data_IF_226174304326
#
_entry.id   IF_226174304326
#
_cell.length_a   1.000
_cell.length_b   1.000
_cell.length_c   1.000
_cell.angle_alpha   90.00
_cell.angle_beta   90.00
_cell.angle_gamma   90.00
#
_symmetry.space_group_name_H-M   'P 1'
#
loop_
_entity.id
_entity.type
_entity.pdbx_description
1 polymer ?
#
# COMPACT_ATOMS: atom_id res chain seq x y z
N UNK A 1 -0.27 -0.96 -15.11
CA UNK A 1 -1.50 -1.66 -15.42
C UNK A 1 -2.87 -1.52 -14.49
N UNK A 2 -3.93 -1.79 -15.21
CA UNK A 2 -5.14 -1.10 -14.42
C UNK A 2 -6.13 -2.69 -14.27
N UNK A 3 -6.59 -2.53 -13.04
CA UNK A 3 -7.82 -4.04 -12.64
C UNK A 3 -9.05 -3.07 -12.72
N UNK A 4 -10.23 -3.11 -13.48
CA UNK A 4 -11.11 -2.57 -13.27
C UNK A 4 -12.47 -3.34 -12.63
N UNK A 5 -11.78 -4.45 -11.97
CA UNK A 5 -12.33 -5.56 -10.74
C UNK A 5 -11.44 -6.20 -10.70
N UNK A 6 -12.29 -7.49 -9.57
CA UNK A 6 -11.03 -8.63 -9.31
C UNK A 6 -10.15 -8.82 -10.22
N UNK A 7 -8.99 -8.83 -9.68
CA UNK A 7 -7.81 -9.41 -10.47
C UNK A 7 -6.56 -10.45 -9.69
N UNK A 8 -6.01 -10.96 -10.63
CA UNK A 8 -4.78 -11.40 -10.10
C UNK A 8 -3.29 -10.97 -10.96
N UNK A 9 -2.69 -10.46 -10.38
CA UNK A 9 -0.98 -9.81 -11.00
C UNK A 9 -0.05 -10.83 -10.30
N UNK A 10 0.32 -11.78 -11.13
CA UNK A 10 0.82 -12.69 -10.89
C UNK A 10 2.61 -13.08 -11.46
N UNK A 11 3.77 -13.12 -10.83
CA UNK A 11 5.08 -13.02 -11.03
C UNK A 11 5.49 -12.09 -11.97
N UNK A 12 4.91 -10.68 -11.97
CA UNK A 12 4.84 -9.04 -12.38
C UNK A 12 6.36 -8.70 -12.01
N UNK A 13 6.79 -8.24 -12.93
CA UNK A 13 8.09 -7.10 -12.95
C UNK A 13 8.17 -5.99 -13.50
N UNK A 14 8.54 -4.95 -12.52
CA UNK A 14 7.85 -3.21 -12.70
C UNK A 14 9.86 -2.99 -12.44
N UNK A 15 10.39 -2.96 -13.58
CA UNK A 15 12.13 -2.55 -13.55
C UNK A 15 11.86 -1.09 -13.37
N UNK A 16 11.15 -0.58 -14.10
CA UNK A 16 11.26 1.54 -13.83
C UNK A 16 9.45 1.82 -13.67
N UNK A 17 9.44 2.41 -12.50
CA UNK A 17 8.21 2.40 -12.55
C UNK A 17 7.64 4.04 -12.60
N UNK A 18 7.03 4.24 -14.01
CA UNK A 18 6.80 5.73 -14.09
C UNK A 18 5.98 6.47 -13.07
N UNK A 19 4.46 6.56 -13.50
CA UNK A 19 3.26 7.10 -12.76
C UNK A 19 3.57 5.93 -11.34
N UNK A 20 2.77 4.45 -12.02
CA UNK A 20 2.83 3.62 -10.76
C UNK A 20 2.18 2.37 -11.46
N UNK A 21 2.96 1.14 -10.59
CA UNK A 21 3.30 -0.21 -11.48
C UNK A 21 1.42 -0.59 -11.89
N UNK A 22 0.72 -0.94 -10.65
CA UNK A 22 -0.65 -0.78 -10.79
C UNK A 22 -1.72 -0.59 -10.11
N UNK A 23 -3.15 -0.23 -10.85
CA UNK A 23 -3.91 0.59 -10.42
C UNK A 23 -5.52 -0.44 -10.05
N UNK A 24 -6.09 -0.29 -9.29
CA UNK A 24 -7.02 -1.18 -8.50
C UNK A 24 -8.60 -0.23 -8.50
N UNK A 25 -9.58 -0.36 -9.69
CA UNK A 25 -10.41 0.50 -10.15
C UNK A 25 -11.67 0.17 -9.61
N UNK A 26 -11.62 -1.37 -9.37
CA UNK A 26 -13.07 -2.07 -9.26
C UNK A 26 -13.98 -1.31 -7.93
N UNK A 27 -15.41 -1.30 -8.43
CA UNK A 27 -16.43 -0.63 -7.85
C UNK A 27 -17.06 -1.18 -6.62
N UNK A 28 -17.33 -2.58 -6.53
CA UNK A 28 -17.43 -3.58 -5.97
C UNK A 28 -16.70 -3.46 -4.68
N UNK A 29 -17.50 -3.72 -3.25
CA UNK A 29 -17.00 -3.60 -2.10
C UNK A 29 -16.53 -5.17 -2.12
N UNK A 30 -16.71 -6.49 -2.88
CA UNK A 30 -16.94 -7.38 -3.12
C UNK A 30 -15.37 -7.72 -3.94
N UNK A 31 -15.20 -6.48 -4.48
CA UNK A 31 -13.60 -6.89 -5.32
C UNK A 31 -12.41 -7.33 -4.52
N UNK A 32 -11.89 -8.28 -5.40
CA UNK A 32 -10.24 -8.63 -4.79
C UNK A 32 -9.63 -8.62 -5.80
N UNK A 33 -8.40 -8.15 -5.50
CA UNK A 33 -7.02 -7.90 -5.93
C UNK A 33 -5.71 -8.22 -5.18
N UNK A 34 -5.35 -9.42 -5.89
CA UNK A 34 -4.25 -9.96 -5.86
C UNK A 34 -2.88 -9.55 -6.18
N UNK A 35 -1.69 -9.00 -5.75
CA UNK A 35 -0.47 -9.63 -6.16
C UNK A 35 0.31 -10.60 -5.66
N UNK A 36 0.70 -11.32 -6.05
CA UNK A 36 1.37 -12.52 -5.83
C UNK A 36 2.83 -12.97 -6.29
N UNK A 37 3.99 -12.79 -5.92
CA UNK A 37 5.31 -12.53 -6.41
C UNK A 37 5.82 -11.79 -6.94
N UNK A 38 6.70 -11.57 -7.82
CA UNK A 38 7.55 -10.29 -8.42
C UNK A 38 8.21 -9.46 -7.88
N UNK A 39 7.77 -7.98 -8.49
CA UNK A 39 8.31 -6.97 -7.28
C UNK A 39 8.61 -5.40 -8.81
N UNK A 40 8.60 -4.98 -7.88
CA UNK A 40 8.38 -3.32 -8.66
C UNK A 40 9.96 -2.44 -7.76
N UNK A 41 10.88 -1.24 -8.61
CA UNK A 41 11.59 -0.74 -8.54
C UNK A 41 11.07 0.56 -9.13
N UNK A 42 12.11 1.80 -8.64
CA UNK A 42 11.99 3.10 -9.34
C UNK A 42 10.70 3.95 -9.39
N UNK A 43 9.90 3.87 -7.99
CA UNK A 43 8.29 4.61 -8.60
C UNK A 43 8.82 5.79 -7.80
N UNK A 44 8.76 6.96 -8.36
CA UNK A 44 8.82 8.37 -7.90
C UNK A 44 8.01 8.58 -6.41
N UNK A 45 6.82 7.92 -6.42
CA UNK A 45 5.58 8.24 -5.73
C UNK A 45 4.84 7.09 -5.42
N UNK A 46 4.65 5.81 -5.86
CA UNK A 46 4.17 4.93 -5.87
C UNK A 46 3.51 3.61 -6.54
N UNK A 47 3.73 2.63 -6.03
CA UNK A 47 3.60 1.63 -6.72
C UNK A 47 2.27 0.52 -6.92
N UNK A 48 1.47 1.03 -6.00
CA UNK A 48 0.56 0.24 -6.35
C UNK A 48 -0.93 1.44 -5.43
N UNK A 49 -1.74 1.73 -6.80
CA UNK A 49 -2.58 2.72 -6.15
C UNK A 49 -4.02 2.34 -5.99
N UNK A 50 -4.75 2.56 -5.02
CA UNK A 50 -6.02 1.70 -4.81
C UNK A 50 -6.44 2.24 -5.26
N UNK A 51 -7.89 3.01 -6.49
CA UNK A 51 -8.81 3.92 -6.12
C UNK A 51 -10.27 3.24 -5.65
N UNK A 52 -10.20 2.18 -5.98
CA UNK A 52 -11.50 1.10 -5.99
C UNK A 52 -12.09 0.78 -5.08
N UNK A 53 -12.81 0.20 -4.54
CA UNK A 53 -13.30 -0.72 -3.44
C UNK A 53 -13.01 -2.02 -3.27
N UNK A 54 -13.07 -2.26 -2.18
CA UNK A 54 -13.09 -3.64 -1.46
C UNK A 54 -11.40 -4.01 -1.34
N UNK A 55 -10.78 -4.86 -1.51
CA UNK A 55 -10.14 -5.62 -0.72
C UNK A 55 -8.82 -6.00 -1.85
N UNK A 56 -7.56 -5.66 -1.59
CA UNK A 56 -6.05 -5.90 -2.31
C UNK A 56 -4.98 -6.44 -1.19
N UNK A 57 -4.55 -7.70 -1.93
CA UNK A 57 -3.52 -8.49 -1.10
C UNK A 57 -2.41 -8.57 -1.94
N UNK A 58 -1.43 -8.30 -1.17
CA UNK A 58 -0.14 -8.49 -1.62
C UNK A 58 0.62 -9.57 -1.09
N UNK A 59 1.12 -10.94 -1.70
CA UNK A 59 2.01 -11.24 -1.00
C UNK A 59 3.27 -11.59 -2.11
N UNK A 60 4.58 -12.09 -1.27
CA UNK A 60 5.72 -12.43 -2.17
C UNK A 60 6.07 -11.70 -2.83
N UNK A 61 5.92 -10.18 -2.26
CA UNK A 61 6.28 -9.00 -3.57
C UNK A 61 7.74 -8.42 -3.27
N UNK A 62 8.43 -7.79 -4.02
CA UNK A 62 9.30 -7.36 -3.73
C UNK A 62 9.58 -5.62 -3.74
N UNK A 63 9.77 -4.99 -3.18
CA UNK A 63 10.03 -3.32 -3.63
C UNK A 63 11.00 -2.62 -3.24
N UNK A 64 11.47 -1.68 -4.05
CA UNK A 64 13.08 -0.92 -3.95
C UNK A 64 12.62 0.27 -4.14
N UNK A 65 14.14 1.42 -3.54
CA UNK A 65 13.96 2.73 -4.13
C UNK A 65 12.62 3.08 -5.02
N UNK A 66 11.51 3.56 -4.28
CA UNK A 66 10.34 3.72 -4.26
C UNK A 66 9.27 4.81 -3.17
N UNK A 67 9.05 5.61 -3.66
CA UNK A 67 8.29 6.57 -2.17
C UNK A 67 7.20 5.80 -1.67
N UNK A 68 6.46 5.32 -2.50
CA UNK A 68 5.00 3.89 -1.31
C UNK A 68 4.96 2.97 -1.71
N UNK A 69 4.79 2.04 -1.33
CA UNK A 69 4.13 0.27 -1.60
C UNK A 69 2.79 0.59 -2.14
N UNK A 70 1.60 0.84 -0.89
CA UNK A 70 0.51 0.87 -1.57
C UNK A 70 -0.26 2.35 -1.06
N UNK A 71 -0.67 2.96 -1.86
CA UNK A 71 -1.49 3.91 -1.37
C UNK A 71 -2.94 4.20 -0.83
N UNK A 72 -4.08 3.84 -0.38
CA UNK A 72 -5.55 4.21 -0.82
C UNK A 72 -5.53 5.80 -1.29
N UNK A 73 -6.65 5.91 -2.13
CA UNK A 73 -6.90 7.25 -2.44
C UNK A 73 -7.19 7.96 -1.88
N UNK A 74 -6.35 9.16 -0.98
CA UNK A 74 -6.83 9.76 -0.43
C UNK A 74 -7.60 11.26 -0.99
N UNK A 75 -7.49 11.62 -1.82
CA UNK A 75 -8.25 12.71 -2.50
C UNK A 75 -9.19 12.28 -3.62
N UNK A 76 -9.62 11.09 -3.90
CA UNK A 76 -10.16 11.16 -5.22
C UNK A 76 -11.68 11.17 -4.53
N UNK A 77 -12.68 12.03 -5.94
CA UNK A 77 -14.14 12.43 -5.91
C UNK A 77 -14.85 11.48 -5.32
N UNK A 78 -14.66 9.81 -5.74
CA UNK A 78 -15.45 9.38 -5.18
C UNK A 78 -14.32 8.44 -3.95
N UNK A 79 -14.81 8.19 -2.70
CA UNK A 79 -13.86 7.08 -2.09
C UNK A 79 -14.93 6.23 -1.37
N UNK A 80 -14.05 5.28 -0.87
CA UNK A 80 -14.48 3.48 -0.37
C UNK A 80 -13.69 3.64 0.96
N UNK A 81 -14.46 2.82 1.28
CA UNK A 81 -13.65 1.63 2.83
C UNK A 81 -12.73 0.45 1.91
N UNK A 82 -11.04 0.51 1.85
CA UNK A 82 -10.47 -0.08 1.17
C UNK A 82 -9.73 -1.13 2.53
N UNK A 83 -9.72 -2.46 2.43
CA UNK A 83 -8.91 -3.54 3.08
C UNK A 83 -7.68 -3.60 2.24
N UNK A 84 -6.75 -3.62 2.71
CA UNK A 84 -5.36 -3.86 3.05
C UNK A 84 -3.91 -4.88 2.89
N UNK A 85 -3.88 -5.64 2.79
CA UNK A 85 -3.66 -7.23 3.50
C UNK A 85 -1.37 -7.04 2.57
N UNK A 86 -0.89 -6.68 3.62
CA UNK A 86 0.69 -6.84 3.24
C UNK A 86 1.17 -8.05 3.89
N UNK A 87 1.12 -9.62 3.19
CA UNK A 87 1.90 -10.36 3.80
C UNK A 87 2.95 -11.20 2.94
N UNK A 88 4.48 -11.47 4.08
CA UNK A 88 5.49 -12.11 3.56
C UNK A 88 6.16 -10.90 2.33
N UNK A 89 6.47 -9.71 2.47
CA UNK A 89 7.16 -8.77 1.51
C UNK A 89 8.14 -8.11 1.83
N UNK A 90 9.25 -8.24 1.10
CA UNK A 90 10.87 -7.57 0.91
C UNK A 90 10.81 -5.95 0.70
N UNK A 91 11.19 -5.28 1.28
CA UNK A 91 11.18 -3.81 1.18
C UNK A 91 12.58 -3.27 1.61
N UNK A 92 13.16 -2.46 0.63
CA UNK A 92 14.21 -2.16 0.72
C UNK A 92 14.69 -0.66 0.24
N UNK A 93 15.60 0.14 1.15
CA UNK A 93 15.48 1.65 1.24
C UNK A 93 16.25 1.73 0.17
N UNK A 94 15.72 3.13 -0.34
CA UNK A 94 15.01 4.10 0.26
C UNK A 94 13.66 3.78 -0.40
N UNK A 95 12.92 4.31 0.70
CA UNK A 95 11.83 4.78 0.54
C UNK A 95 10.69 5.29 1.98
N UNK A 96 9.52 5.96 1.30
CA UNK A 96 8.97 6.90 2.53
C UNK A 96 7.81 6.36 2.94
N UNK A 97 7.43 4.98 2.79
CA UNK A 97 6.27 4.57 3.59
C UNK A 97 5.90 2.84 2.57
N UNK A 98 5.42 2.11 3.76
CA UNK A 98 5.17 0.58 2.91
C UNK A 98 3.63 1.28 2.79
N UNK A 99 2.61 1.74 3.52
CA UNK A 99 1.24 1.69 3.21
C UNK A 99 0.40 2.63 4.01
N UNK A 100 -0.87 3.49 3.33
CA UNK A 100 -1.12 4.88 3.43
C UNK A 100 -2.40 4.35 3.34
N UNK A 101 -3.26 4.38 4.35
CA UNK A 101 -4.44 4.22 5.16
C UNK A 101 -5.74 5.58 5.10
N UNK A 102 -6.40 5.51 4.44
CA UNK A 102 -7.58 7.09 5.07
C UNK A 102 -8.67 6.44 6.41
N UNK A 103 -8.08 6.81 7.47
CA UNK A 103 -8.80 5.99 8.43
C UNK A 103 -10.30 6.61 8.84
N UNK A 104 -10.29 8.14 8.29
CA UNK A 104 -11.95 8.49 8.65
C UNK A 104 -12.87 7.37 7.78
N UNK A 105 -12.61 7.09 6.50
CA UNK A 105 -13.28 6.55 5.48
C UNK A 105 -12.91 4.84 6.29
N UNK A 106 -12.82 3.98 7.35
CA UNK A 106 -12.87 2.91 7.65
C UNK A 106 -11.98 2.05 6.80
N UNK A 107 -10.34 2.55 6.06
CA UNK A 107 -9.68 2.11 5.38
C UNK A 107 -8.97 0.97 6.69
N UNK A 108 -8.36 -0.21 6.20
CA UNK A 108 -7.87 -0.99 7.37
C UNK A 108 -6.54 -1.25 6.32
N UNK A 109 -4.99 -1.66 7.38
CA UNK A 109 -4.02 -2.29 6.78
C UNK A 109 -3.73 -3.07 7.64
N UNK A 110 -3.41 -4.37 7.26
CA UNK A 110 -2.60 -5.56 7.84
C UNK A 110 -1.25 -5.80 7.49
N UNK A 111 -0.12 -5.87 8.25
CA UNK A 111 0.69 -6.24 7.83
C UNK A 111 1.87 -7.55 8.40
N UNK A 112 2.21 -8.31 8.01
CA UNK A 112 2.60 -9.38 7.99
C UNK A 112 3.91 -10.30 7.45
N UNK A 113 4.79 -10.35 8.32
CA UNK A 113 6.18 -10.82 7.98
C UNK A 113 6.79 -10.08 6.54
N UNK A 114 7.12 -8.18 7.16
CA UNK A 114 7.37 -7.74 6.04
C UNK A 114 8.96 -7.46 6.78
N UNK A 115 9.96 -7.57 5.88
CA UNK A 115 10.87 -7.31 6.00
C UNK A 115 11.67 -6.00 4.99
N UNK A 116 12.56 -5.47 5.95
CA UNK A 116 12.69 -4.04 5.93
C UNK A 116 14.03 -4.11 5.73
N UNK A 117 14.70 -3.76 4.48
CA UNK A 117 16.05 -4.21 4.09
C UNK A 117 16.79 -2.69 3.85
N UNK A 118 18.13 -2.11 4.64
CA UNK A 118 18.79 -1.13 4.62
C UNK A 118 18.07 -0.41 5.25
N UNK A 119 17.54 -0.12 6.36
CA UNK A 119 16.40 0.88 7.37
C UNK A 119 16.44 -0.03 8.59
N UNK A 120 18.13 -0.10 9.38
CA UNK A 120 18.20 -0.19 10.76
C UNK A 120 17.74 0.97 11.42
N UNK A 121 17.70 2.18 10.79
CA UNK A 121 17.51 3.47 11.65
C UNK A 121 15.58 3.79 11.50
N UNK A 122 15.15 2.63 10.92
CA UNK A 122 13.70 2.74 11.05
C UNK A 122 13.10 3.88 10.59
N UNK A 123 13.68 4.62 9.25
CA UNK A 123 12.92 5.57 9.06
C UNK A 123 11.98 5.94 8.00
N UNK A 124 11.95 4.55 7.29
CA UNK A 124 10.60 3.67 6.97
C UNK A 124 9.52 4.10 7.68
N UNK A 125 7.97 4.65 6.84
CA UNK A 125 7.44 4.61 7.64
C UNK A 125 6.10 3.55 7.74
N UNK A 126 6.08 2.89 8.34
CA UNK A 126 5.19 1.14 7.91
C UNK A 126 4.04 1.29 7.75
N UNK A 127 2.77 2.05 8.64
CA UNK A 127 1.51 1.92 8.25
C UNK A 127 1.13 3.77 7.92
N UNK A 128 1.16 4.76 7.30
CA UNK A 128 0.35 6.16 7.33
C UNK A 128 -0.57 6.25 7.75
N UNK A 129 -1.32 6.85 8.62
CA UNK A 129 -2.71 7.25 8.87
C UNK A 129 -3.01 8.74 8.27
N UNK A 130 -4.57 8.84 7.76
CA UNK A 130 -5.14 10.21 6.79
C UNK A 130 -6.09 10.25 6.88
N UNK A 131 -6.39 11.25 6.94
CA UNK A 131 -7.55 12.07 7.15
C UNK A 131 -7.95 12.22 5.49
N UNK A 132 -8.69 11.19 4.78
CA UNK A 132 -8.92 11.51 3.02
C UNK A 132 -10.18 12.45 3.02
N UNK A 133 -10.14 13.07 2.20
CA UNK A 133 -11.33 13.92 1.60
C UNK A 133 -11.73 13.23 0.26
N UNK A 134 -12.87 14.22 -0.49
CA UNK A 134 -13.48 14.11 -1.98
C UNK A 134 -13.38 15.36 -2.81
N UNK A 135 -12.22 16.23 -2.35
CA UNK A 135 -12.06 17.75 -2.30
C UNK A 135 -10.78 17.72 -3.74
N UNK A 136 -10.27 16.67 -3.71
CA UNK A 136 -8.98 16.87 -4.39
C UNK A 136 -7.55 17.47 -3.79
N UNK A 137 -8.04 17.74 -2.48
CA UNK A 137 -6.74 18.47 -1.87
C UNK A 137 -5.62 17.20 -1.59
N UNK A 138 -4.62 17.58 -0.84
CA UNK A 138 -3.79 16.99 -0.14
C UNK A 138 -4.11 16.02 1.46
N UNK A 139 -4.29 15.00 0.91
CA UNK A 139 -4.54 14.37 2.42
C UNK A 139 -3.69 14.82 3.91
N UNK A 140 -4.14 14.99 5.04
CA UNK A 140 -3.54 15.61 6.07
C UNK A 140 -3.22 14.12 6.36
N UNK A 141 -1.80 13.91 7.11
CA UNK A 141 -1.02 13.08 7.79
C UNK A 141 -1.83 12.97 9.42
N UNK A 142 -2.28 12.05 10.14
CA UNK A 142 -2.62 12.02 11.23
C UNK A 142 -1.94 11.09 12.15
N UNK A 143 -1.44 10.25 11.52
CA UNK A 143 -0.50 9.04 12.54
C UNK A 143 0.57 8.06 11.42
N UNK A 144 1.16 7.38 12.57
CA UNK A 144 2.30 6.66 11.77
C UNK A 144 2.06 5.45 12.59
N UNK A 145 2.02 4.23 12.37
CA UNK A 145 2.43 2.96 13.14
C UNK A 145 1.25 2.41 13.23
N UNK A 146 1.44 1.61 13.65
CA UNK A 146 0.07 0.24 14.43
C UNK A 146 -0.52 1.39 15.47
N UNK A 147 -2.06 1.06 15.42
CA UNK A 147 -3.29 1.75 16.09
C UNK A 147 -4.43 0.60 16.47
N UNK A 148 -4.31 -0.36 16.52
CA UNK A 148 -5.52 -1.22 17.09
C UNK A 148 -7.10 -1.18 16.09
N UNK A 149 -6.86 0.03 15.22
CA UNK A 149 -8.42 -0.29 14.18
C UNK A 149 -8.22 0.13 12.56
N UNK A 150 -7.05 0.91 12.13
CA UNK A 150 -6.68 1.13 11.17
C UNK A 150 -5.55 0.33 10.40
N UNK A 151 -4.46 1.02 10.96
CA UNK A 151 -3.13 -0.35 11.17
C UNK A 151 -3.20 -1.48 12.01
N UNK A 152 -3.39 -2.50 11.49
CA UNK A 152 -3.30 -4.02 12.46
C UNK A 152 -2.47 -4.71 12.04
N UNK A 153 -1.38 -4.50 13.28
CA UNK A 153 -0.32 -5.39 13.02
C UNK A 153 0.69 -4.79 14.30
N UNK A 154 1.65 -5.61 14.58
CA UNK A 154 2.51 -5.57 15.67
C UNK A 154 3.91 -5.56 15.38
N UNK A 155 5.05 -5.24 16.57
CA UNK A 155 6.36 -5.01 16.10
C UNK A 155 6.85 -6.31 15.67
N UNK A 156 6.31 -7.63 15.86
CA UNK A 156 7.30 -8.74 15.30
C UNK A 156 6.55 -9.55 14.14
N UNK A 157 5.75 -8.54 13.40
CA UNK A 157 5.50 -8.40 11.88
C UNK A 157 6.69 -7.86 11.26
N UNK A 158 7.31 -7.50 11.81
CA UNK A 158 8.43 -6.30 10.78
C UNK A 158 10.01 -7.38 11.54
N UNK A 159 10.36 -6.58 10.53
CA UNK A 159 11.86 -7.42 10.94
C UNK A 159 12.55 -5.73 10.04
N UNK A 160 13.58 -5.67 10.87
CA UNK A 160 14.67 -4.39 9.85
C UNK A 160 16.56 -5.29 10.41
N UNK A 161 16.76 -4.44 8.91
CA UNK A 161 18.27 -4.68 8.73
C UNK A 161 18.87 -3.46 8.33
#
# INVERSE_FOLDING_TARGET
>A
MHCSGSCTLQNVWWLDVGEDAATFKGKSASSVYTVYGGGAKNAEDKVLQFNGAGKLVVSKFQVANSGKLVRSCGNCSTQYERTIIINDVDVTAPMNSIVGVNSNYGDTAALRKVRIHGDSGKKIKTCVRFQGNNTGAEPQQIGVGPDATSCLFSASDLTYD
#
